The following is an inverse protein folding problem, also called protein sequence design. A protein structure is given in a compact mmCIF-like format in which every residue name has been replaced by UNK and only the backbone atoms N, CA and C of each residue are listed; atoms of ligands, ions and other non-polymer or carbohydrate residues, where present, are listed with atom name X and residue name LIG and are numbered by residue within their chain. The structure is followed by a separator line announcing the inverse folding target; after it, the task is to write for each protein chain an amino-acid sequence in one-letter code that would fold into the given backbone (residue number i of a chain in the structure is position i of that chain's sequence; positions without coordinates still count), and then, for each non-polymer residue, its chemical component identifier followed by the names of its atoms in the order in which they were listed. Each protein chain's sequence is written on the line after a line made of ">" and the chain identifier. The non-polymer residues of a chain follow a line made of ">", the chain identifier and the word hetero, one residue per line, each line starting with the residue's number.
data_IF_723296064828
#
_entry.id   IF_723296064828
#
_cell.length_a   1.000
_cell.length_b   1.000
_cell.length_c   1.000
_cell.angle_alpha   90.00
_cell.angle_beta   90.00
_cell.angle_gamma   90.00
#
_symmetry.space_group_name_H-M   'P 1'
#
loop_
_entity.id
_entity.type
_entity.pdbx_description
1 polymer ?
#
# COMPACT_ATOMS: atom_id res chain seq x y z
N UNK A 1 14.83 0.18 15.16
CA UNK A 1 13.55 1.15 14.51
C UNK A 1 14.18 1.36 12.98
N UNK A 2 13.66 0.68 11.98
CA UNK A 2 14.06 1.32 10.39
C UNK A 2 13.34 2.56 10.01
N UNK A 3 13.72 3.35 8.82
CA UNK A 3 12.83 4.69 9.04
C UNK A 3 11.50 4.69 8.86
N UNK A 4 10.83 3.18 8.47
CA UNK A 4 8.98 3.53 8.26
C UNK A 4 9.07 3.57 9.91
N UNK A 5 9.56 2.83 10.71
CA UNK A 5 8.93 2.52 11.95
C UNK A 5 8.72 4.29 12.57
N UNK A 6 10.05 5.06 12.25
CA UNK A 6 10.53 6.30 12.79
C UNK A 6 9.23 6.88 12.46
N UNK A 7 9.08 7.11 10.87
CA UNK A 7 8.00 7.83 10.71
C UNK A 7 6.81 8.11 11.04
N UNK A 8 6.15 6.42 11.38
CA UNK A 8 5.05 5.99 11.97
C UNK A 8 4.62 6.61 13.24
N UNK A 9 5.45 7.29 13.93
CA UNK A 9 5.65 7.58 15.36
C UNK A 9 4.98 9.35 14.84
N UNK A 10 5.16 9.72 14.09
CA UNK A 10 4.94 11.44 13.93
C UNK A 10 3.73 11.71 12.58
N UNK A 11 3.29 10.60 11.70
CA UNK A 11 2.17 10.68 10.41
C UNK A 11 1.55 9.14 10.61
N UNK A 12 0.18 9.22 9.84
CA UNK A 12 -0.33 8.09 9.73
C UNK A 12 0.47 7.33 8.36
N UNK A 13 0.66 6.18 8.56
CA UNK A 13 0.91 5.38 7.01
C UNK A 13 0.12 5.00 6.46
N UNK A 14 0.09 4.87 5.53
CA UNK A 14 -1.12 4.44 4.28
C UNK A 14 -0.46 3.95 3.21
N UNK A 15 -0.87 2.68 2.72
CA UNK A 15 -0.19 2.09 1.78
C UNK A 15 -1.09 2.47 0.95
N UNK A 16 -0.40 2.87 -0.37
CA UNK A 16 -1.37 3.30 -1.93
C UNK A 16 -1.15 1.86 -2.74
N UNK A 17 -2.05 0.87 -2.64
CA UNK A 17 -1.63 -0.42 -3.75
C UNK A 17 -2.89 -1.40 -2.85
N UNK A 18 -3.38 -1.99 -3.96
CA UNK A 18 -4.43 -3.36 -4.29
C UNK A 18 -3.75 -4.51 -4.02
N UNK A 19 -2.43 -4.47 -3.92
CA UNK A 19 -1.41 -5.74 -3.44
C UNK A 19 -1.68 -5.84 -1.39
N UNK A 20 -2.66 -7.49 -1.38
CA UNK A 20 -2.43 -7.67 -0.49
C UNK A 20 -1.83 -8.08 0.26
N UNK A 21 -0.58 -8.81 0.22
CA UNK A 21 0.35 -9.10 0.74
C UNK A 21 1.61 -8.17 1.16
N UNK A 22 1.64 -6.66 0.48
CA UNK A 22 2.10 -5.47 0.71
C UNK A 22 1.81 -5.20 1.65
N UNK A 23 0.30 -5.04 1.87
CA UNK A 23 -0.65 -4.60 2.94
C UNK A 23 -0.02 -5.15 4.31
N UNK A 24 -0.26 -6.33 4.02
CA UNK A 24 -0.24 -7.47 5.38
C UNK A 24 1.34 -7.53 5.66
N UNK A 25 2.33 -6.98 4.62
CA UNK A 25 3.87 -6.84 5.50
C UNK A 25 3.91 -5.42 5.91
N UNK A 26 3.23 -4.28 5.89
CA UNK A 26 3.96 -2.99 6.20
C UNK A 26 2.62 -2.73 6.90
N UNK A 27 1.64 -3.75 7.36
CA UNK A 27 0.64 -3.20 8.56
C UNK A 27 0.24 -1.34 8.49
N UNK A 28 0.08 -0.86 7.35
CA UNK A 28 -0.59 0.11 7.53
C UNK A 28 -1.67 0.63 8.23
N UNK A 29 -2.34 2.06 8.55
CA UNK A 29 -4.02 2.04 8.96
C UNK A 29 -4.34 1.71 8.04
N UNK A 30 -4.35 2.26 6.93
CA UNK A 30 -5.51 2.48 5.87
C UNK A 30 -4.26 1.91 4.45
N UNK A 31 -5.45 1.58 3.79
CA UNK A 31 -5.02 1.88 1.91
C UNK A 31 -5.87 2.11 1.00
N UNK A 32 -4.73 2.77 0.21
CA UNK A 32 -5.86 3.67 -1.08
C UNK A 32 -5.87 2.98 -2.52
N UNK A 33 -6.39 2.96 -2.83
CA UNK A 33 -6.87 2.58 -4.65
C UNK A 33 -7.28 3.22 -5.14
N UNK A 34 -6.70 3.11 -6.69
CA UNK A 34 -7.40 4.05 -7.70
C UNK A 34 -7.46 3.05 -8.92
N UNK A 35 -8.19 3.40 -10.05
CA UNK A 35 -8.55 2.45 -11.38
C UNK A 35 -7.56 1.63 -11.96
N UNK A 36 -6.11 2.31 -11.64
CA UNK A 36 -4.70 2.01 -12.23
C UNK A 36 -4.12 0.22 -11.27
N UNK A 37 -4.42 1.05 -9.98
CA UNK A 37 -3.82 0.24 -9.01
C UNK A 37 -5.27 -1.22 -8.86
N UNK A 38 -6.48 -1.32 -9.37
CA UNK A 38 -7.00 -2.28 -8.91
C UNK A 38 -6.75 -2.90 -10.35
N UNK A 39 -6.34 -2.16 -11.60
CA UNK A 39 -6.40 -2.90 -13.08
C UNK A 39 -5.22 -3.57 -12.73
N UNK A 40 -4.18 -3.01 -12.25
CA UNK A 40 -3.23 -3.89 -11.61
C UNK A 40 -2.49 -4.89 -11.16
N UNK A 41 -3.80 -4.86 -10.10
CA UNK A 41 -3.66 -5.98 -9.03
C UNK A 41 -4.72 -6.97 -9.20
N UNK A 42 -5.33 -7.05 -10.14
CA UNK A 42 -6.63 -7.92 -11.07
C UNK A 42 -5.32 -8.39 -12.06
N UNK A 43 -3.91 -8.26 -12.47
CA UNK A 43 -3.11 -8.94 -13.20
C UNK A 43 -3.33 -8.68 -14.49
N UNK A 44 -4.19 -7.78 -14.97
CA UNK A 44 -4.67 -7.21 -15.86
C UNK A 44 -3.62 -6.12 -16.58
N UNK A 45 -2.86 -6.75 -17.99
CA UNK A 45 -1.92 -6.05 -18.45
C UNK A 45 -2.99 -4.41 -19.73
N UNK A 46 -2.07 -3.32 -19.52
CA UNK A 46 -2.96 -2.40 -20.68
C UNK A 46 -2.23 -2.57 -22.14
N UNK A 47 -2.82 -2.94 -22.98
CA UNK A 47 -2.70 -2.93 -24.17
C UNK A 47 -1.36 -2.12 -24.83
#
# INVERSE_FOLDING_TARGET
>A
MNELDGIKQFTTVVADSGDIESIRHYHPQDATTNPSLLLKAAGLSTI
#
